data_IF_093309460608
#
_entry.id   IF_093309460608
#
_cell.length_a   1.000
_cell.length_b   1.000
_cell.length_c   1.000
_cell.angle_alpha   90.00
_cell.angle_beta   90.00
_cell.angle_gamma   90.00
#
_symmetry.space_group_name_H-M   'P 1'
#
loop_
_entity.id
_entity.type
_entity.pdbx_description
1 polymer ?
#
# COMPACT_ATOMS: atom_id res chain seq x y z
N UNK A 1 33.34 -5.95 -16.60
CA UNK A 1 31.55 -6.73 -16.13
C UNK A 1 31.42 -7.05 -15.25
N UNK A 2 31.33 -5.71 -14.02
CA UNK A 2 31.24 -5.91 -12.56
C UNK A 2 29.89 -6.15 -12.31
N UNK A 3 29.48 -7.10 -11.75
CA UNK A 3 28.21 -7.41 -11.26
C UNK A 3 27.46 -6.71 -10.66
N UNK A 4 26.10 -6.62 -10.88
CA UNK A 4 24.59 -5.97 -10.26
C UNK A 4 24.49 -5.78 -8.57
N UNK A 5 25.60 -6.28 -7.77
CA UNK A 5 25.43 -6.45 -6.61
C UNK A 5 25.13 -5.57 -5.80
N UNK A 6 25.61 -4.51 -6.10
CA UNK A 6 26.11 -3.45 -5.26
C UNK A 6 24.70 -2.41 -5.49
N UNK A 7 24.22 -2.37 -6.30
CA UNK A 7 22.72 -1.48 -6.45
C UNK A 7 21.24 -2.38 -5.92
N UNK A 8 21.87 -3.48 -5.71
CA UNK A 8 20.77 -4.98 -4.78
C UNK A 8 19.50 -4.02 -3.83
N UNK A 9 20.65 -3.45 -3.07
CA UNK A 9 19.85 -3.07 -1.31
C UNK A 9 18.90 -2.07 -1.68
N UNK A 10 19.51 -1.08 -2.61
CA UNK A 10 18.94 0.33 -3.41
C UNK A 10 17.77 -0.14 -4.20
N UNK A 11 17.47 -1.19 -5.26
CA UNK A 11 16.64 -1.29 -5.71
C UNK A 11 15.28 -2.14 -4.58
N UNK A 12 15.79 -2.79 -3.65
CA UNK A 12 15.03 -3.14 -3.32
C UNK A 12 14.15 -2.24 -2.44
N UNK A 13 15.24 -1.30 -1.56
CA UNK A 13 14.64 -0.20 -1.39
C UNK A 13 13.18 0.66 -1.74
N UNK A 14 13.79 0.46 -3.02
CA UNK A 14 13.04 1.67 -4.11
C UNK A 14 11.82 0.44 -4.48
N UNK A 15 11.23 -0.64 -4.65
CA UNK A 15 10.91 -1.53 -4.42
C UNK A 15 9.74 -1.91 -3.54
N UNK A 16 10.23 -1.46 -1.89
CA UNK A 16 9.00 -2.16 -1.21
C UNK A 16 8.74 0.04 -1.13
N UNK A 17 9.11 0.81 -1.49
CA UNK A 17 8.90 2.51 -1.25
C UNK A 17 7.88 2.15 -2.14
N UNK A 18 7.77 1.83 -3.73
CA UNK A 18 7.11 2.12 -4.57
C UNK A 18 5.63 1.23 -4.28
N UNK A 19 5.94 0.56 -3.74
CA UNK A 19 4.83 -1.01 -3.03
C UNK A 19 3.93 -0.36 -2.11
N UNK A 20 4.59 0.59 -1.16
CA UNK A 20 3.81 1.59 0.07
C UNK A 20 3.54 2.56 -0.72
N UNK A 21 4.01 3.13 -1.69
CA UNK A 21 3.62 4.79 -2.15
C UNK A 21 1.96 4.04 -2.89
N UNK A 22 2.19 2.86 -3.81
CA UNK A 22 1.23 2.03 -5.27
C UNK A 22 -0.27 1.97 -3.91
N UNK A 23 0.05 1.76 -3.00
CA UNK A 23 -0.88 0.90 -2.01
C UNK A 23 -1.76 1.83 -1.60
N UNK A 24 -1.37 2.81 -0.99
CA UNK A 24 -1.88 4.64 -0.37
C UNK A 24 -2.70 5.10 -1.58
N UNK A 25 -1.85 5.31 -2.79
CA UNK A 25 -2.64 5.75 -3.77
C UNK A 25 -3.59 4.95 -4.34
N UNK A 26 -3.78 3.60 -4.57
CA UNK A 26 -5.09 3.41 -4.64
C UNK A 26 -5.94 3.11 -3.54
N UNK A 27 -5.56 3.41 -2.55
CA UNK A 27 -6.68 3.98 -1.36
C UNK A 27 -7.14 5.48 -1.61
N UNK A 28 -6.40 6.09 -2.25
CA UNK A 28 -6.99 7.52 -2.78
C UNK A 28 -7.66 7.73 -4.16
N UNK A 29 -7.39 7.01 -5.01
CA UNK A 29 -7.53 6.94 -5.53
C UNK A 29 -9.32 6.67 -6.04
N UNK A 30 -9.65 5.57 -4.83
CA UNK A 30 -11.16 4.81 -4.18
C UNK A 30 -11.80 5.91 -3.71
N UNK A 31 -11.21 6.73 -2.87
CA UNK A 31 -11.87 7.20 -1.96
C UNK A 31 -12.71 8.93 -2.31
N UNK A 32 -11.31 9.74 -3.54
CA UNK A 32 -11.24 10.91 -3.75
C UNK A 32 -12.61 11.36 -4.45
N UNK A 33 -12.63 10.68 -5.52
CA UNK A 33 -13.79 10.68 -6.55
C UNK A 33 -15.31 10.22 -5.71
N UNK A 34 -15.42 9.35 -4.67
CA UNK A 34 -16.73 9.20 -3.49
C UNK A 34 -16.52 10.27 -3.03
N UNK A 35 -15.84 11.22 -2.79
CA UNK A 35 -15.80 12.47 -1.20
C UNK A 35 -15.59 11.71 0.15
N UNK A 36 -15.09 10.73 -0.06
CA UNK A 36 -14.87 10.14 1.38
C UNK A 36 -13.56 10.35 1.89
N UNK A 37 -13.45 10.75 3.43
CA UNK A 37 -12.26 11.14 3.75
C UNK A 37 -11.29 10.06 4.31
N UNK A 38 -9.94 10.43 3.84
CA UNK A 38 -8.67 9.55 3.75
C UNK A 38 -8.21 8.92 4.75
N UNK A 39 -8.60 9.72 5.62
CA UNK A 39 -7.94 9.39 7.29
C UNK A 39 -9.09 8.97 8.08
N UNK A 40 -10.16 9.12 8.31
CA UNK A 40 -11.16 8.59 8.94
C UNK A 40 -12.50 8.36 7.84
N UNK A 41 -13.19 6.84 8.17
CA UNK A 41 -12.65 6.18 9.15
C UNK A 41 -11.51 4.98 8.21
N UNK A 42 -11.10 4.20 8.89
CA UNK A 42 -10.03 3.22 8.41
C UNK A 42 -9.86 2.15 7.34
N UNK A 43 -9.17 1.58 7.03
CA UNK A 43 -10.15 0.54 5.86
C UNK A 43 -10.79 -0.34 6.90
N UNK A 44 -11.64 -0.74 5.77
CA UNK A 44 -12.53 -1.63 6.16
C UNK A 44 -13.34 -2.19 4.84
N UNK A 45 -13.72 -3.71 5.24
CA UNK A 45 -14.59 -4.56 3.97
C UNK A 45 -15.83 -3.89 3.21
N UNK A 46 -15.18 -3.62 1.90
CA UNK A 46 -16.52 -2.99 1.47
C UNK A 46 -17.65 -4.60 1.25
N UNK A 47 -17.69 -5.11 2.02
CA UNK A 47 -18.97 -6.38 1.97
C UNK A 47 -19.46 -5.84 3.10
N UNK A 48 -18.61 -6.36 4.06
CA UNK A 48 -19.01 -6.67 5.38
C UNK A 48 -18.81 -5.29 6.28
N UNK A 49 -18.56 -4.75 6.22
CA UNK A 49 -18.08 -3.30 7.01
C UNK A 49 -17.52 -3.44 7.96
N UNK A 50 -16.51 -4.44 8.17
CA UNK A 50 -15.40 -4.89 9.73
C UNK A 50 -14.38 -4.08 9.27
N UNK A 51 -13.48 -2.94 10.34
CA UNK A 51 -12.53 -2.77 10.04
C UNK A 51 -11.16 -3.62 9.90
N UNK A 52 -10.61 -3.34 9.05
CA UNK A 52 -9.18 -3.57 9.19
C UNK A 52 -8.18 -3.41 9.73
N UNK A 53 -7.14 -4.42 10.28
CA UNK A 53 -6.17 -4.27 10.53
C UNK A 53 -4.98 -3.65 9.85
N UNK A 54 -3.70 -2.90 10.81
CA UNK A 54 -3.19 -1.81 10.00
C UNK A 54 -2.31 -3.15 9.38
N UNK A 55 -1.91 -4.26 9.42
CA UNK A 55 -1.12 -5.44 8.35
C UNK A 55 -1.66 -5.95 7.42
N UNK A 56 -3.43 -5.93 7.45
CA UNK A 56 -4.07 -6.67 6.39
C UNK A 56 -3.93 -5.55 5.19
N UNK A 57 -3.43 -4.33 5.22
CA UNK A 57 -3.02 -3.40 4.26
C UNK A 57 -1.30 -3.65 3.71
N UNK A 58 -0.64 -4.42 3.82
CA UNK A 58 0.54 -4.62 4.11
C UNK A 58 0.82 -5.48 2.79
N UNK A 59 1.33 -4.58 1.21
CA UNK A 59 1.71 -5.09 -0.14
C UNK A 59 1.92 -6.39 0.30
N UNK A 60 1.16 -7.18 -0.21
CA UNK A 60 1.49 -8.75 -0.71
C UNK A 60 1.42 -10.15 0.84
N UNK A 61 1.54 -9.33 1.91
CA UNK A 61 1.73 -9.96 3.00
C UNK A 61 0.05 -9.70 3.73
N UNK A 62 -1.01 -8.95 3.69
CA UNK A 62 -2.41 -9.13 4.20
C UNK A 62 -3.48 -10.21 3.53
N UNK A 63 -3.98 -10.74 4.63
CA UNK A 63 -5.01 -11.52 4.27
C UNK A 63 -6.29 -11.23 4.49
#
# INVERSE_FOLDING_TARGET
MAPATDSAPLAVCFALLGACVGSFLNLVAWRLPRRQSVILPGSHCIRCGQGLAWFDNIPLLGW
#
